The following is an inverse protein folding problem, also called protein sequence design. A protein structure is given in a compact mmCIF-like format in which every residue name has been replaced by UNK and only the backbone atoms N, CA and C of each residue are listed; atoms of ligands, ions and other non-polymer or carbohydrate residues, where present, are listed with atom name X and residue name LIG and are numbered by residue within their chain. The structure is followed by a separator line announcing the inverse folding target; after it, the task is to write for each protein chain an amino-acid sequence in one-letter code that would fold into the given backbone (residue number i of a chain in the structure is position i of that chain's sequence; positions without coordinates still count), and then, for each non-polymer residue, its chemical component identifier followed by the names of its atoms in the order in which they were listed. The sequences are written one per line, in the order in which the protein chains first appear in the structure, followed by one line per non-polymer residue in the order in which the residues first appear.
data_IF_255260074882
#
_entry.id   IF_255260074882
#
_cell.length_a   1.000
_cell.length_b   1.000
_cell.length_c   1.000
_cell.angle_alpha   90.00
_cell.angle_beta   90.00
_cell.angle_gamma   90.00
#
_symmetry.space_group_name_H-M   'P 1'
#
loop_
_entity.id
_entity.type
_entity.pdbx_description
1 polymer ?
#
# COMPACT_ATOMS: atom_id res chain seq x y z
N UNK A 1 50.72 18.58 31.25
CA UNK A 1 50.59 17.53 30.30
C UNK A 1 49.65 17.44 29.66
N UNK A 2 48.51 18.10 28.64
CA UNK A 2 49.14 18.07 27.61
C UNK A 2 48.82 17.22 26.72
N UNK A 3 47.18 16.65 25.97
CA UNK A 3 47.10 17.33 24.65
C UNK A 3 46.32 15.66 24.32
N UNK A 4 45.29 15.75 23.39
CA UNK A 4 44.84 16.62 22.34
C UNK A 4 43.56 15.69 22.25
N UNK A 5 42.08 16.28 22.53
CA UNK A 5 41.39 17.19 20.76
C UNK A 5 40.02 16.18 20.33
N UNK A 6 39.00 16.80 20.48
CA UNK A 6 37.78 16.52 19.63
C UNK A 6 37.82 15.97 18.18
N UNK A 7 37.05 15.66 17.64
CA UNK A 7 36.43 15.50 16.48
C UNK A 7 34.80 15.04 16.90
N UNK A 8 34.16 16.37 16.56
CA UNK A 8 32.56 16.13 16.31
C UNK A 8 32.08 16.15 14.80
N UNK A 9 31.50 15.54 14.42
CA UNK A 9 30.55 16.01 13.28
C UNK A 9 29.28 14.92 12.60
N UNK A 10 28.35 14.83 12.48
CA UNK A 10 26.90 15.07 12.22
C UNK A 10 27.04 14.93 10.70
N UNK A 11 25.91 14.38 10.29
CA UNK A 11 25.40 14.17 8.65
C UNK A 11 24.06 13.72 8.69
N UNK A 12 23.23 14.69 9.14
CA UNK A 12 21.77 14.79 8.03
C UNK A 12 22.06 15.56 7.19
N UNK A 13 21.64 14.55 5.73
CA UNK A 13 21.76 15.19 4.73
C UNK A 13 19.67 15.47 4.44
N UNK A 14 19.79 16.81 4.35
CA UNK A 14 18.72 17.12 4.26
C UNK A 14 18.39 17.92 2.62
N UNK A 15 17.77 17.17 1.73
CA UNK A 15 17.90 17.34 -0.23
C UNK A 15 16.97 18.76 -0.60
N UNK A 16 17.60 19.99 -0.26
CA UNK A 16 16.87 21.02 -0.87
C UNK A 16 17.05 21.03 -2.60
N UNK A 17 16.25 21.03 -3.43
CA UNK A 17 16.16 20.87 -5.33
C UNK A 17 15.77 22.53 -5.37
N UNK A 18 16.64 23.21 -6.60
CA UNK A 18 16.11 24.10 -6.87
C UNK A 18 16.13 23.42 -9.26
N UNK A 19 15.16 23.99 -9.19
CA UNK A 19 15.17 23.31 -10.67
C UNK A 19 15.12 24.44 -12.04
N UNK A 20 16.51 24.05 -12.67
CA UNK A 20 16.32 24.48 -14.23
C UNK A 20 17.80 23.69 -14.70
N UNK A 21 17.11 23.08 -16.05
CA UNK A 21 17.57 23.09 -17.15
C UNK A 21 17.36 21.56 -17.81
N UNK A 22 17.01 22.10 -19.02
CA UNK A 22 16.30 21.16 -20.14
C UNK A 22 17.18 20.65 -21.38
N UNK A 23 16.59 19.67 -22.50
CA UNK A 23 16.96 19.44 -23.64
C UNK A 23 18.14 17.88 -23.74
N UNK A 24 17.21 17.19 -24.71
CA UNK A 24 17.13 17.15 -26.14
C UNK A 24 16.40 15.82 -26.46
N UNK A 25 15.92 15.78 -28.02
CA UNK A 25 15.50 15.20 -28.78
C UNK A 25 16.37 14.57 -29.75
N UNK A 26 16.17 13.10 -30.39
CA UNK A 26 16.61 12.77 -31.54
C UNK A 26 15.76 11.22 -32.14
N UNK A 27 14.48 11.41 -32.88
CA UNK A 27 14.57 10.89 -34.13
C UNK A 27 15.31 9.86 -34.78
N UNK A 28 15.20 8.71 -35.52
CA UNK A 28 14.26 8.22 -36.51
C UNK A 28 14.58 9.14 -37.67
N UNK A 29 14.71 7.51 -38.69
CA UNK A 29 14.31 7.35 -40.17
C UNK A 29 16.09 6.44 -40.21
N UNK A 30 16.18 5.38 -40.66
CA UNK A 30 16.68 4.96 -41.59
C UNK A 30 16.62 3.57 -42.28
N UNK A 31 16.98 2.62 -43.77
CA UNK A 31 16.47 1.51 -43.86
C UNK A 31 15.22 1.14 -44.46
N UNK A 32 14.81 1.45 -45.88
CA UNK A 32 13.51 0.23 -46.83
C UNK A 32 14.62 0.32 -47.46
N UNK A 33 14.87 -1.12 -48.25
CA UNK A 33 15.49 -1.33 -49.88
C UNK A 33 15.42 -3.09 -49.59
N UNK A 34 15.22 -3.72 -50.72
CA UNK A 34 15.52 -4.87 -51.09
C UNK A 34 14.24 -5.75 -51.26
N UNK A 35 13.62 -6.01 -52.64
CA UNK A 35 13.56 -6.80 -53.37
C UNK A 35 12.92 -8.25 -53.39
N UNK A 36 11.85 -8.94 -54.29
CA UNK A 36 11.90 -9.77 -54.45
C UNK A 36 10.21 -10.35 -55.25
N UNK A 37 9.79 -9.93 -55.95
CA UNK A 37 8.39 -10.46 -56.42
C UNK A 37 8.58 -12.13 -57.05
N UNK A 38 7.41 -13.04 -56.70
CA UNK A 38 7.36 -14.35 -57.03
C UNK A 38 6.14 -14.59 -57.79
N UNK A 39 6.16 -14.81 -59.01
CA UNK A 39 4.44 -14.73 -59.58
C UNK A 39 3.93 -16.24 -59.44
N UNK A 40 2.54 -16.03 -58.94
CA UNK A 40 2.18 -16.98 -59.04
C UNK A 40 1.79 -17.55 -60.43
N UNK A 41 1.81 -18.47 -60.88
CA UNK A 41 1.11 -19.62 -62.40
C UNK A 41 -0.33 -20.01 -61.79
N UNK A 42 -1.32 -19.77 -62.54
CA UNK A 42 -2.54 -20.72 -61.66
C UNK A 42 -2.51 -22.03 -63.47
N UNK A 43 -2.56 -23.18 -62.65
CA UNK A 43 -2.74 -24.23 -63.80
C UNK A 43 -3.77 -24.84 -63.32
N UNK A 44 -5.28 -25.14 -63.92
CA UNK A 44 -6.10 -25.85 -63.50
C UNK A 44 -5.86 -27.12 -63.95
N UNK A 45 -6.34 -28.24 -63.33
CA UNK A 45 -6.24 -29.52 -63.78
C UNK A 45 -7.28 -30.02 -62.77
N UNK A 46 -8.84 -29.93 -63.77
CA UNK A 46 -10.31 -30.55 -63.21
C UNK A 46 -9.63 -32.73 -63.44
N UNK A 47 -9.78 -32.98 -61.81
CA UNK A 47 -9.99 -34.15 -61.58
C UNK A 47 -11.06 -34.08 -60.19
N UNK A 48 -12.01 -34.91 -61.01
CA UNK A 48 -13.13 -35.72 -60.41
C UNK A 48 -12.69 -36.82 -59.55
N UNK A 49 -12.74 -36.54 -58.22
CA UNK A 49 -12.80 -37.56 -57.17
C UNK A 49 -13.60 -37.30 -56.09
N UNK A 50 -14.50 -38.44 -55.93
CA UNK A 50 -15.54 -38.64 -54.65
C UNK A 50 -14.48 -38.56 -53.79
N UNK A 51 -14.69 -37.73 -52.93
CA UNK A 51 -13.94 -37.83 -50.98
C UNK A 51 -14.92 -37.91 -50.35
N UNK A 52 -14.90 -38.60 -49.18
CA UNK A 52 -15.51 -38.83 -48.22
C UNK A 52 -15.89 -37.73 -47.58
N UNK A 53 -17.47 -37.49 -47.12
CA UNK A 53 -17.71 -36.25 -46.23
C UNK A 53 -17.13 -37.07 -45.08
N UNK A 54 -15.96 -36.38 -44.62
CA UNK A 54 -15.54 -36.65 -43.14
C UNK A 54 -15.46 -34.86 -42.08
N UNK A 55 -16.98 -35.43 -41.60
CA UNK A 55 -17.37 -34.04 -40.95
C UNK A 55 -16.18 -33.59 -39.89
N UNK A 56 -15.31 -33.16 -40.03
CA UNK A 56 -13.96 -32.37 -39.04
C UNK A 56 -14.77 -31.77 -37.69
N UNK A 57 -15.72 -32.50 -36.99
CA UNK A 57 -15.95 -31.60 -35.85
C UNK A 57 -14.87 -30.46 -35.32
N UNK A 58 -15.02 -29.56 -35.77
CA UNK A 58 -14.24 -28.56 -35.13
C UNK A 58 -14.36 -28.03 -33.37
N UNK A 59 -13.87 -29.41 -32.82
CA UNK A 59 -13.99 -28.77 -31.47
C UNK A 59 -13.26 -27.62 -31.28
N UNK A 60 -13.94 -26.66 -30.42
CA UNK A 60 -13.55 -25.17 -30.28
C UNK A 60 -13.48 -24.96 -29.15
N UNK A 61 -11.96 -25.82 -28.18
CA UNK A 61 -11.85 -25.82 -26.82
C UNK A 61 -11.62 -24.48 -26.63
N UNK A 62 -12.89 -23.90 -26.12
CA UNK A 62 -12.35 -22.35 -25.71
C UNK A 62 -12.31 -22.61 -24.34
N UNK A 63 -10.62 -22.63 -23.87
CA UNK A 63 -10.50 -23.33 -22.81
C UNK A 63 -10.85 -21.87 -22.16
N UNK A 64 -11.87 -21.79 -21.56
CA UNK A 64 -12.14 -20.54 -19.80
C UNK A 64 -11.06 -20.31 -19.05
N UNK A 65 -9.97 -19.52 -19.17
CA UNK A 65 -9.45 -19.35 -18.69
C UNK A 65 -9.79 -18.67 -17.38
N UNK A 66 -10.38 -19.29 -16.71
CA UNK A 66 -11.06 -18.72 -15.42
C UNK A 66 -9.85 -18.46 -14.36
N UNK A 67 -10.11 -17.03 -14.49
CA UNK A 67 -9.06 -16.13 -13.94
C UNK A 67 -9.50 -16.27 -12.48
N UNK A 68 -8.86 -16.98 -11.70
CA UNK A 68 -9.21 -16.90 -10.26
C UNK A 68 -9.37 -15.44 -9.48
N UNK A 69 -11.32 -15.48 -9.64
CA UNK A 69 -11.48 -14.28 -8.90
C UNK A 69 -10.95 -13.49 -7.71
N UNK A 70 -10.10 -12.88 -7.15
CA UNK A 70 -10.20 -12.77 -5.66
C UNK A 70 -10.98 -12.54 -5.00
N UNK A 71 -11.00 -12.98 -3.84
CA UNK A 71 -12.43 -13.12 -2.61
C UNK A 71 -11.60 -12.64 -1.78
N UNK A 72 -11.91 -11.76 -1.12
CA UNK A 72 -11.62 -11.14 0.21
C UNK A 72 -12.18 -11.65 1.74
N UNK A 73 -11.40 -11.76 2.46
CA UNK A 73 -12.36 -12.37 4.20
C UNK A 73 -13.02 -11.29 4.31
N UNK A 74 -14.10 -11.69 5.29
CA UNK A 74 -14.48 -11.20 6.14
C UNK A 74 -14.49 -10.80 7.55
N UNK A 75 -14.63 -9.59 8.31
CA UNK A 75 -14.68 -9.87 9.77
C UNK A 75 -14.84 -8.63 10.16
N UNK A 76 -15.92 -8.30 11.13
CA UNK A 76 -16.61 -7.13 11.56
C UNK A 76 -16.96 -6.36 10.43
N UNK A 77 -16.25 -5.04 10.53
CA UNK A 77 -16.89 -4.09 9.33
C UNK A 77 -15.73 -3.81 8.25
N UNK A 78 -14.94 -4.92 8.36
CA UNK A 78 -13.91 -4.62 7.37
C UNK A 78 -13.32 -5.83 6.54
N UNK A 79 -12.82 -5.99 5.29
CA UNK A 79 -12.52 -6.68 4.11
C UNK A 79 -10.99 -6.45 4.13
N UNK A 80 -10.46 -8.09 4.13
CA UNK A 80 -9.30 -7.52 3.90
C UNK A 80 -8.47 -9.36 3.54
N UNK A 81 -7.24 -9.20 2.65
CA UNK A 81 -6.39 -10.13 1.95
C UNK A 81 -5.12 -10.41 2.44
N UNK A 82 -4.77 -11.26 2.24
CA UNK A 82 -3.22 -11.64 2.27
C UNK A 82 -2.93 -11.88 3.53
N UNK A 83 -1.40 -11.76 4.48
CA UNK A 83 -1.20 -11.40 5.67
C UNK A 83 0.30 -11.63 6.13
N UNK A 84 0.47 -10.62 6.80
CA UNK A 84 2.65 -9.89 7.02
C UNK A 84 3.04 -11.37 7.24
N UNK A 85 2.84 -12.23 7.91
CA UNK A 85 3.22 -13.48 8.36
C UNK A 85 3.53 -14.27 6.95
N UNK A 86 2.49 -14.52 6.00
CA UNK A 86 2.92 -15.21 5.01
C UNK A 86 4.24 -15.11 4.15
N UNK A 87 4.25 -13.58 4.15
CA UNK A 87 5.47 -13.21 3.65
C UNK A 87 6.77 -13.97 4.81
N UNK A 88 6.91 -14.16 5.73
CA UNK A 88 7.89 -14.76 6.12
C UNK A 88 7.94 -16.19 6.09
N UNK A 89 6.36 -16.98 6.37
CA UNK A 89 6.32 -18.64 6.08
C UNK A 89 6.71 -18.44 4.76
N UNK A 90 6.58 -17.46 3.60
CA UNK A 90 7.01 -18.10 2.04
C UNK A 90 8.15 -17.35 1.60
N UNK A 91 8.64 -16.44 2.11
CA UNK A 91 9.67 -15.84 1.92
C UNK A 91 9.55 -14.97 0.91
N UNK A 92 7.65 -14.60 0.44
CA UNK A 92 7.81 -13.61 -0.80
C UNK A 92 6.76 -12.94 -0.29
N UNK A 93 7.00 -11.30 -0.80
CA UNK A 93 5.51 -10.44 -0.74
C UNK A 93 4.82 -10.62 -1.74
N UNK A 94 4.08 -11.77 -2.32
CA UNK A 94 3.28 -11.90 -3.48
C UNK A 94 2.45 -11.14 -3.42
N UNK A 95 2.33 -11.17 -4.65
CA UNK A 95 1.23 -10.32 -5.76
C UNK A 95 -0.53 -11.09 -5.60
N UNK A 96 -1.09 -10.57 -3.79
CA UNK A 96 -2.52 -11.37 -3.29
C UNK A 96 -3.61 -10.62 -3.86
N UNK A 97 -3.52 -9.44 -3.10
CA UNK A 97 -4.81 -8.62 -3.20
C UNK A 97 -4.51 -7.62 -4.56
N UNK A 98 -5.69 -7.17 -5.46
CA UNK A 98 -5.75 -6.82 -6.72
C UNK A 98 -5.88 -5.11 -5.91
N UNK A 99 -5.40 -3.74 -6.37
CA UNK A 99 -5.76 -2.50 -5.60
C UNK A 99 -7.08 -2.03 -5.88
N UNK A 100 -7.56 -2.47 -7.25
CA UNK A 100 -8.82 -2.50 -7.65
C UNK A 100 -9.79 -3.53 -7.24
N UNK A 101 -9.77 -3.92 -5.78
CA UNK A 101 -10.72 -4.67 -5.07
C UNK A 101 -11.00 -3.56 -4.14
N UNK A 102 -10.67 -2.60 -3.85
CA UNK A 102 -10.07 -1.86 -2.47
C UNK A 102 -10.33 -0.46 -2.93
N UNK A 103 -10.17 0.49 -4.15
CA UNK A 103 -10.26 1.17 -4.67
C UNK A 103 -10.91 1.75 -5.99
N UNK A 104 -10.85 2.99 -5.78
CA UNK A 104 -12.00 3.37 -7.03
C UNK A 104 -13.59 3.79 -6.83
N UNK A 105 -14.02 3.23 -5.60
CA UNK A 105 -15.74 3.75 -4.89
C UNK A 105 -15.59 4.56 -3.63
N UNK A 106 -15.94 5.74 -4.42
CA UNK A 106 -16.00 6.59 -2.94
C UNK A 106 -16.90 6.35 -1.34
N UNK A 107 -16.12 6.60 -0.34
CA UNK A 107 -16.47 5.87 0.87
C UNK A 107 -15.66 4.56 1.38
N UNK A 108 -14.55 4.61 0.30
CA UNK A 108 -13.74 3.03 0.77
C UNK A 108 -12.26 3.85 1.41
N UNK A 109 -12.13 3.19 2.43
CA UNK A 109 -10.76 3.45 3.37
C UNK A 109 -9.70 2.28 2.79
N UNK A 110 -8.91 2.17 3.13
CA UNK A 110 -8.08 1.14 2.93
C UNK A 110 -6.45 1.22 3.18
N UNK A 111 -5.92 0.48 3.52
CA UNK A 111 -4.07 0.59 3.44
C UNK A 111 -3.62 -0.90 3.08
N UNK A 112 -2.26 -1.09 2.93
CA UNK A 112 -1.91 -1.98 2.66
C UNK A 112 0.09 -1.86 2.37
N UNK A 113 0.63 -2.94 2.13
CA UNK A 113 1.67 -2.85 1.75
C UNK A 113 1.66 -3.39 -0.06
N UNK A 114 2.58 -2.44 -0.65
CA UNK A 114 2.63 -3.17 -2.28
C UNK A 114 3.46 -4.59 -2.18
N UNK A 115 2.89 -5.20 -3.36
CA UNK A 115 3.88 -6.37 -3.35
C UNK A 115 5.08 -6.12 -3.75
N UNK A 116 5.91 -7.11 -3.52
CA UNK A 116 7.49 -7.37 -3.56
C UNK A 116 8.35 -6.05 -2.20
N UNK A 117 7.57 -5.33 -1.42
CA UNK A 117 7.72 -4.68 -0.64
C UNK A 117 8.47 -3.32 -1.23
N UNK A 118 7.76 -3.13 -2.33
CA UNK A 118 8.04 -2.12 -2.98
C UNK A 118 6.99 -0.96 -2.98
N UNK A 119 6.97 0.15 -2.12
CA UNK A 119 5.86 0.74 -1.36
C UNK A 119 4.90 0.94 -0.94
N UNK A 120 4.08 1.34 -0.09
CA UNK A 120 2.88 1.39 0.23
C UNK A 120 1.98 1.90 -0.21
N UNK A 121 0.57 1.61 -0.08
CA UNK A 121 -0.37 2.22 -0.03
C UNK A 121 -1.27 2.48 0.82
N UNK A 122 -1.79 3.88 -0.01
CA UNK A 122 -2.80 4.22 1.26
C UNK A 122 -4.23 4.64 0.13
N UNK A 123 -5.70 4.27 0.98
CA UNK A 123 -6.97 4.59 -0.27
C UNK A 123 -7.70 5.51 0.99
N UNK A 124 -7.98 6.59 0.46
CA UNK A 124 -8.69 7.65 1.38
C UNK A 124 -9.75 7.80 0.50
N UNK A 125 -11.14 8.02 0.62
CA UNK A 125 -12.57 8.34 -0.04
C UNK A 125 -12.64 7.71 -1.55
N UNK A 126 -11.82 6.22 -1.66
CA UNK A 126 -12.07 5.36 -2.76
C UNK A 126 -10.55 5.65 -3.36
N UNK A 127 -9.89 6.87 -3.00
CA UNK A 127 -8.54 7.32 -3.82
C UNK A 127 -7.29 6.77 -3.77
N UNK A 128 -6.87 6.09 -4.36
CA UNK A 128 -5.13 5.25 -4.19
C UNK A 128 -4.30 6.17 -3.90
N UNK A 129 -3.27 6.17 -3.23
CA UNK A 129 -2.14 6.94 -2.64
C UNK A 129 -1.00 5.73 -2.81
N UNK A 130 -0.24 5.46 -3.81
CA UNK A 130 0.39 4.18 -3.88
C UNK A 130 2.06 5.35 -4.11
N UNK A 131 2.57 4.72 -2.85
CA UNK A 131 4.09 5.21 -2.69
C UNK A 131 5.29 4.31 -2.71
N UNK A 132 6.12 4.79 -3.26
CA UNK A 132 7.34 4.05 -3.70
C UNK A 132 8.70 4.82 -4.00
N UNK A 133 9.62 4.25 -2.68
CA UNK A 133 10.85 5.42 -3.02
C UNK A 133 11.70 4.94 -4.12
N UNK A 134 12.18 6.17 -4.98
CA UNK A 134 12.94 6.31 -6.04
C UNK A 134 13.63 7.47 -6.12
N UNK A 135 15.09 7.09 -6.34
CA UNK A 135 16.26 8.03 -5.90
C UNK A 135 16.59 8.42 -4.82
N UNK A 136 16.42 10.03 -4.82
CA UNK A 136 16.27 10.73 -3.46
C UNK A 136 15.20 10.67 -3.07
N UNK A 137 14.30 10.68 -3.81
CA UNK A 137 13.07 10.72 -3.06
C UNK A 137 11.69 9.75 -2.87
N UNK A 138 10.37 10.42 -3.33
CA UNK A 138 9.56 9.30 -3.47
C UNK A 138 8.68 9.50 -4.67
N UNK A 139 8.20 8.88 -5.47
CA UNK A 139 6.79 8.83 -6.28
C UNK A 139 5.96 8.75 -5.86
N UNK A 140 4.27 9.15 -6.40
CA UNK A 140 3.14 8.96 -5.54
C UNK A 140 2.29 8.50 -7.01
N UNK A 141 1.21 7.45 -7.09
CA UNK A 141 0.55 7.39 -8.00
C UNK A 141 -0.88 6.72 -7.61
N UNK A 142 -1.94 7.29 -8.15
CA UNK A 142 -3.37 7.14 -7.82
C UNK A 142 -3.52 6.51 -8.98
N UNK A 143 -3.26 5.41 -9.11
CA UNK A 143 -3.99 4.40 -10.29
C UNK A 143 -4.37 2.98 -9.26
N UNK A 144 -4.53 2.01 -9.80
CA UNK A 144 -5.50 0.45 -9.31
C UNK A 144 -4.57 -0.14 -10.08
N UNK A 145 -4.26 -0.13 -11.10
CA UNK A 145 -2.99 -1.40 -11.72
C UNK A 145 -2.00 -2.25 -10.73
N UNK A 146 -1.80 -1.83 -9.44
CA UNK A 146 -0.84 -2.52 -8.35
C UNK A 146 -1.45 -3.31 -7.51
N UNK A 147 -0.46 -4.32 -7.14
CA UNK A 147 -1.34 -5.50 -6.00
C UNK A 147 -0.55 -4.92 -4.66
N UNK A 148 -1.39 -5.26 -3.44
CA UNK A 148 -0.46 -5.59 -2.07
C UNK A 148 -0.59 -6.72 -1.93
N UNK A 149 0.63 -7.29 -1.01
CA UNK A 149 1.03 -8.33 -0.34
C UNK A 149 0.09 -8.83 0.87
N UNK A 150 -0.46 -7.84 1.53
CA UNK A 150 -2.25 -8.16 2.32
C UNK A 150 -2.31 -6.88 2.26
N UNK A 151 -3.83 -6.37 2.91
CA UNK A 151 -4.70 -5.20 2.57
C UNK A 151 -5.35 -5.83 3.24
N UNK A 152 -6.51 -4.01 4.40
CA UNK A 152 -7.37 -4.04 4.75
C UNK A 152 -7.98 -2.97 4.24
N UNK A 153 -9.44 -2.81 4.37
CA UNK A 153 -10.22 -1.95 3.41
C UNK A 153 -11.40 -1.83 4.34
N UNK A 154 -12.31 -1.03 4.06
CA UNK A 154 -13.43 -0.81 4.43
C UNK A 154 -14.60 0.22 3.98
N UNK A 155 -15.46 -0.38 3.11
CA UNK A 155 -16.68 1.31 2.60
C UNK A 155 -17.23 1.76 4.03
N UNK A 156 -17.07 2.78 4.15
CA UNK A 156 -17.63 3.78 5.61
C UNK A 156 -18.70 4.96 4.84
N UNK A 157 -19.85 4.83 4.64
CA UNK A 157 -20.83 5.80 4.33
C UNK A 157 -21.00 6.85 4.89
N UNK A 158 -20.86 6.68 6.57
CA UNK A 158 -20.75 8.26 6.98
C UNK A 158 -19.65 8.35 8.19
N UNK A 159 -19.22 9.28 8.21
CA UNK A 159 -18.55 9.24 10.26
C UNK A 159 -19.30 10.34 11.36
N UNK A 160 -19.12 9.59 12.26
CA UNK A 160 -19.33 10.35 13.96
C UNK A 160 -18.16 11.09 13.91
N UNK A 161 -17.86 12.62 13.89
CA UNK A 161 -16.53 12.71 14.98
C UNK A 161 -17.10 13.07 16.22
N UNK A 162 -15.18 12.98 16.88
CA UNK A 162 -15.15 12.88 18.20
C UNK A 162 -13.88 13.49 18.35
N UNK A 163 -13.90 15.04 19.36
CA UNK A 163 -12.37 15.56 19.58
C UNK A 163 -11.92 14.60 20.19
N UNK A 164 -10.54 14.69 19.77
CA UNK A 164 -9.53 13.66 20.56
C UNK A 164 -9.13 14.96 21.75
N UNK A 165 -9.39 14.82 23.21
CA UNK A 165 -8.55 14.97 24.00
C UNK A 165 -7.13 15.46 24.31
N UNK A 166 -7.04 16.48 24.89
CA UNK A 166 -5.70 16.59 25.17
C UNK A 166 -4.41 15.85 25.52
N UNK A 167 -5.03 15.17 26.54
CA UNK A 167 -4.50 14.25 27.45
C UNK A 167 -3.96 13.01 26.71
N UNK A 168 -4.31 12.90 25.34
CA UNK A 168 -4.71 12.03 24.38
C UNK A 168 -2.99 12.27 23.38
N UNK A 169 -1.89 11.69 23.97
CA UNK A 169 -0.70 12.49 23.53
C UNK A 169 -0.11 11.62 22.47
N UNK A 170 0.06 10.23 22.62
CA UNK A 170 0.92 9.35 21.87
C UNK A 170 0.29 7.85 21.11
N UNK A 171 0.79 7.28 20.33
CA UNK A 171 0.28 6.21 19.98
C UNK A 171 -0.42 5.35 21.16
N UNK A 172 0.10 4.79 21.88
CA UNK A 172 -0.47 3.88 22.88
C UNK A 172 -1.89 4.54 23.27
N UNK A 173 -2.02 6.12 23.56
CA UNK A 173 -2.93 6.47 23.89
C UNK A 173 -4.09 6.37 23.04
N UNK A 174 -3.84 7.13 22.01
CA UNK A 174 -4.18 6.72 20.74
C UNK A 174 -5.49 5.14 20.86
N UNK A 175 -4.37 4.62 20.65
CA UNK A 175 -5.22 3.13 20.57
C UNK A 175 -6.10 3.19 21.44
N UNK A 176 -6.00 3.11 22.70
CA UNK A 176 -6.60 2.69 23.68
C UNK A 176 -8.10 4.29 23.73
N UNK A 177 -7.83 5.19 23.21
CA UNK A 177 -9.26 6.20 22.87
C UNK A 177 -10.02 5.55 22.19
N UNK A 178 -9.21 5.18 20.88
CA UNK A 178 -9.78 4.82 19.61
C UNK A 178 -10.87 3.93 19.99
N UNK A 179 -10.57 2.53 20.73
CA UNK A 179 -11.27 1.06 21.48
C UNK A 179 -12.10 1.66 22.31
N UNK A 180 -12.03 3.06 22.72
CA UNK A 180 -13.15 3.39 24.03
C UNK A 180 -13.97 4.09 23.72
N UNK A 181 -13.52 4.60 22.86
CA UNK A 181 -14.35 5.22 21.76
C UNK A 181 -15.67 5.13 21.22
N UNK A 182 -14.66 3.74 20.54
CA UNK A 182 -15.83 2.72 19.35
C UNK A 182 -16.58 1.70 20.12
N UNK A 183 -16.24 1.58 21.70
CA UNK A 183 -17.23 0.70 22.33
C UNK A 183 -18.67 1.96 22.91
N UNK A 184 -18.00 2.92 23.24
CA UNK A 184 -19.37 4.09 23.31
C UNK A 184 -20.05 4.62 22.18
N UNK A 185 -19.65 4.47 21.04
CA UNK A 185 -20.50 4.21 19.99
C UNK A 185 -20.89 3.17 19.35
N UNK A 186 -21.46 2.03 20.34
CA UNK A 186 -21.70 0.77 19.95
C UNK A 186 -20.85 -0.01 19.39
N UNK A 187 -19.96 -0.12 18.73
CA UNK A 187 -19.30 -0.46 18.10
C UNK A 187 -18.72 -1.75 18.62
N UNK A 188 -18.41 -3.28 18.04
CA UNK A 188 -17.85 -4.41 19.01
C UNK A 188 -16.68 -4.15 17.98
N UNK A 189 -15.90 -4.53 19.44
CA UNK A 189 -14.72 -3.64 19.49
C UNK A 189 -13.64 -5.49 20.03
N UNK A 190 -14.35 -6.06 19.85
CA UNK A 190 -13.92 -8.22 19.82
C UNK A 190 -13.35 -8.30 18.15
N UNK A 191 -14.44 -6.82 17.10
CA UNK A 191 -14.19 -7.30 15.86
C UNK A 191 -13.42 -6.20 15.02
N UNK A 192 -12.82 -6.48 14.28
CA UNK A 192 -12.08 -5.46 13.52
C UNK A 192 -12.81 -3.94 13.09
N UNK A 193 -12.71 -2.85 12.71
CA UNK A 193 -13.22 -1.81 12.25
C UNK A 193 -12.27 -0.58 11.97
N UNK A 194 -12.54 0.11 10.95
CA UNK A 194 -12.07 1.61 10.43
C UNK A 194 -12.26 2.44 11.17
N UNK A 195 -11.58 3.45 11.36
CA UNK A 195 -11.39 4.44 11.59
C UNK A 195 -10.60 5.62 11.39
N UNK A 196 -10.61 7.12 11.05
CA UNK A 196 -10.19 7.92 10.74
C UNK A 196 -9.43 8.99 11.66
N UNK A 197 -8.71 9.76 11.60
CA UNK A 197 -7.81 10.73 12.17
C UNK A 197 -7.71 11.92 11.35
N UNK A 198 -8.35 13.17 11.97
CA UNK A 198 -7.83 14.44 10.68
C UNK A 198 -7.30 15.93 12.07
N UNK A 199 -6.43 16.47 11.42
CA UNK A 199 -5.80 17.62 11.87
C UNK A 199 -4.50 17.85 11.44
N UNK A 200 -3.93 18.22 12.92
CA UNK A 200 -1.95 18.38 12.53
C UNK A 200 -1.01 17.61 14.05
N UNK A 201 -0.85 16.25 13.34
CA UNK A 201 -0.24 16.04 14.66
C UNK A 201 0.94 17.05 14.86
N UNK A 202 2.02 17.21 15.92
CA UNK A 202 3.21 17.74 16.60
C UNK A 202 4.52 17.13 15.61
N UNK A 203 4.17 15.60 16.00
CA UNK A 203 5.07 14.24 14.99
C UNK A 203 4.37 13.48 14.18
N UNK A 204 5.26 13.33 13.31
CA UNK A 204 5.08 11.83 12.63
C UNK A 204 5.78 11.21 12.00
N UNK A 205 6.48 9.76 13.10
CA UNK A 205 7.66 9.07 12.30
C UNK A 205 6.39 8.05 11.36
N UNK A 206 6.92 7.84 9.82
CA UNK A 206 6.59 6.71 9.19
C UNK A 206 7.76 6.34 8.28
N UNK A 207 6.97 5.73 7.40
CA UNK A 207 7.69 5.21 6.06
C UNK A 207 7.27 4.89 4.84
N UNK A 208 8.07 4.21 4.11
CA UNK A 208 7.55 3.69 2.71
C UNK A 208 8.63 2.64 2.63
N UNK A 209 7.91 1.47 2.47
CA UNK A 209 8.60 -0.07 1.98
C UNK A 209 9.34 0.08 0.60
N UNK A 210 10.62 -0.02 0.59
CA UNK A 210 11.69 -0.32 -0.38
C UNK A 210 12.07 -1.87 -0.92
N UNK A 211 12.19 -2.73 -2.12
CA UNK A 211 12.55 -3.64 -2.19
C UNK A 211 14.06 -3.79 -2.46
N UNK A 212 14.28 -4.58 -1.31
CA UNK A 212 15.37 -4.51 -1.00
C UNK A 212 16.00 -6.23 -0.73
N UNK A 213 15.24 -7.15 -1.04
CA UNK A 213 15.54 -8.62 -1.38
C UNK A 213 16.87 -8.64 -2.13
N UNK A 214 16.60 -7.89 -3.55
CA UNK A 214 17.48 -8.79 -4.35
C UNK A 214 17.16 -9.98 -5.01
N UNK A 215 16.35 -10.39 -4.82
CA UNK A 215 15.75 -11.71 -5.69
C UNK A 215 15.93 -12.85 -4.28
N UNK A 216 16.65 -12.22 -3.06
CA UNK A 216 16.12 -13.14 -1.71
C UNK A 216 15.01 -13.52 -1.00
N UNK A 217 14.84 -14.58 -0.06
CA UNK A 217 13.85 -14.50 0.49
C UNK A 217 13.61 -13.45 1.64
N UNK A 218 12.22 -13.23 1.69
CA UNK A 218 12.00 -12.11 3.23
C UNK A 218 12.42 -12.65 4.61
N UNK A 219 13.23 -12.11 5.09
CA UNK A 219 13.31 -12.45 6.27
C UNK A 219 13.15 -11.43 7.20
N UNK A 220 12.52 -11.80 8.61
CA UNK A 220 12.16 -10.48 9.32
C UNK A 220 13.08 -9.64 9.33
N UNK A 221 14.53 -9.79 9.10
CA UNK A 221 15.24 -8.34 9.65
C UNK A 221 15.81 -7.93 7.90
N UNK A 222 15.34 -8.37 7.02
CA UNK A 222 15.28 -7.63 5.40
C UNK A 222 13.89 -6.50 5.65
N UNK A 223 12.44 -7.52 6.01
CA UNK A 223 11.72 -6.84 6.31
C UNK A 223 12.08 -5.39 7.16
N UNK A 224 12.61 -5.58 8.43
CA UNK A 224 13.28 -3.87 9.38
C UNK A 224 14.04 -3.40 8.41
N UNK A 225 15.05 -4.09 7.20
CA UNK A 225 15.77 -2.94 6.19
C UNK A 225 15.47 -2.55 5.90
N UNK A 226 13.99 -2.96 4.82
CA UNK A 226 12.93 -2.37 3.99
C UNK A 226 12.42 -1.26 4.44
N UNK A 227 12.96 -0.49 4.89
CA UNK A 227 11.48 0.93 5.50
C UNK A 227 12.62 2.02 5.22
N UNK A 228 11.93 3.31 4.18
CA UNK A 228 12.29 4.05 4.25
C UNK A 228 11.77 5.39 5.49
N UNK A 229 12.59 5.44 6.31
CA UNK A 229 11.51 6.18 7.50
C UNK A 229 12.10 8.07 6.53
N UNK A 230 10.69 8.56 7.37
CA UNK A 230 10.63 10.05 7.10
C UNK A 230 10.08 10.73 8.31
N UNK A 231 9.63 12.10 8.56
CA UNK A 231 9.71 12.81 9.70
C UNK A 231 8.29 14.01 9.40
N UNK A 232 7.47 14.15 9.44
CA UNK A 232 6.43 14.94 9.23
C UNK A 232 6.61 15.87 10.61
N UNK A 233 6.22 17.47 10.86
CA UNK A 233 6.04 18.55 12.07
C UNK A 233 5.37 18.85 11.82
N UNK A 234 3.88 19.41 12.43
CA UNK A 234 2.92 19.97 12.07
C UNK A 234 1.98 20.23 10.74
N UNK A 235 2.09 18.86 10.21
CA UNK A 235 1.55 18.93 8.74
C UNK A 235 0.26 18.49 9.14
N UNK A 236 -0.97 18.94 8.83
CA UNK A 236 -2.42 18.57 8.66
C UNK A 236 -2.32 17.74 7.20
N UNK A 237 -3.26 16.38 8.08
CA UNK A 237 -3.31 15.01 7.62
C UNK A 237 -4.69 14.89 7.24
N UNK A 238 -4.96 13.20 6.76
CA UNK A 238 -5.54 12.53 7.19
C UNK A 238 -5.19 11.33 7.45
N UNK A 239 -5.24 10.62 8.54
CA UNK A 239 -4.98 9.24 9.10
C UNK A 239 -5.83 8.28 8.44
N UNK A 240 -5.86 7.10 7.84
CA UNK A 240 -6.75 6.08 7.44
C UNK A 240 -6.11 5.03 8.59
N UNK A 241 -6.81 4.37 9.79
CA UNK A 241 -6.91 3.49 10.82
C UNK A 241 -7.61 2.19 10.23
N UNK A 242 -7.25 1.10 10.94
CA UNK A 242 -8.01 0.17 10.93
C UNK A 242 -7.74 -0.49 12.62
N UNK A 243 -8.51 -1.04 13.30
CA UNK A 243 -8.18 -1.16 15.01
C UNK A 243 -8.79 -3.02 14.58
N UNK A 244 -8.31 -3.58 15.28
CA UNK A 244 -8.08 -4.86 15.63
C UNK A 244 -7.00 -5.78 16.84
N UNK A 245 -7.36 -6.37 17.93
CA UNK A 245 -6.98 -7.13 18.92
C UNK A 245 -7.15 -8.82 18.16
N UNK A 246 -7.27 -8.87 17.25
CA UNK A 246 -7.43 -10.20 16.73
C UNK A 246 -6.77 -10.16 15.09
N UNK A 247 -6.33 -9.77 14.75
CA UNK A 247 -5.31 -9.97 13.47
C UNK A 247 -3.38 -9.35 13.61
N UNK A 248 -3.05 -9.49 14.88
CA UNK A 248 -1.49 -9.52 14.69
C UNK A 248 -0.91 -10.49 13.65
N UNK A 249 -0.46 -9.64 13.29
CA UNK A 249 0.64 -10.62 12.02
C UNK A 249 0.01 -11.13 10.72
N UNK A 250 -1.12 -10.36 10.56
CA UNK A 250 -2.06 -10.43 9.46
C UNK A 250 -2.24 -9.14 8.94
N UNK A 251 -3.23 -8.13 9.04
CA UNK A 251 -3.11 -7.14 8.94
C UNK A 251 -3.05 -5.76 9.67
N UNK A 252 -2.57 -6.20 10.97
CA UNK A 252 -2.16 -5.42 11.94
C UNK A 252 -0.47 -5.48 12.15
N UNK A 253 0.36 -5.20 12.00
CA UNK A 253 1.79 -5.50 12.40
C UNK A 253 1.50 -6.21 13.65
N UNK A 254 2.28 -7.32 14.23
CA UNK A 254 2.42 -7.67 15.30
C UNK A 254 3.72 -6.81 16.33
N UNK A 255 4.47 -6.31 15.79
CA UNK A 255 5.34 -5.13 16.15
C UNK A 255 5.34 -3.86 15.51
N UNK A 256 5.00 -2.82 16.69
CA UNK A 256 4.90 -1.48 16.35
C UNK A 256 6.34 -0.79 17.24
N UNK A 257 6.72 0.18 16.48
CA UNK A 257 7.94 0.65 16.99
C UNK A 257 7.73 1.89 18.33
N UNK A 258 6.14 2.68 17.74
CA UNK A 258 5.73 3.28 19.20
C UNK A 258 5.48 2.50 20.31
N UNK A 259 5.96 1.17 20.31
CA UNK A 259 5.07 0.25 21.50
C UNK A 259 6.68 -0.25 22.38
N UNK A 260 6.74 -0.22 23.13
CA UNK A 260 7.83 -0.73 23.90
C UNK A 260 7.90 -1.72 24.20
N UNK A 261 9.41 -2.69 24.05
CA UNK A 261 9.52 -4.20 24.45
C UNK A 261 9.21 -4.24 25.95
N UNK A 262 8.57 -5.49 26.56
CA UNK A 262 8.24 -5.21 28.05
C UNK A 262 7.23 -4.34 28.38
N UNK A 263 6.51 -3.67 27.73
CA UNK A 263 5.73 -3.65 28.34
C UNK A 263 4.28 -4.34 28.33
N UNK A 264 3.07 -3.69 28.88
CA UNK A 264 1.60 -4.63 28.77
C UNK A 264 0.80 -4.74 27.35
N UNK A 265 0.80 -3.57 26.89
CA UNK A 265 0.19 -3.04 25.75
C UNK A 265 0.95 -3.41 24.33
N UNK A 266 0.14 -4.25 23.47
CA UNK A 266 -0.01 -4.96 22.57
C UNK A 266 -0.46 -4.16 21.29
N UNK A 267 -0.22 -4.10 19.94
CA UNK A 267 -0.38 -3.26 19.35
C UNK A 267 -1.73 -3.86 18.45
N UNK A 268 -2.48 -2.87 18.27
CA UNK A 268 -3.95 -3.32 18.03
C UNK A 268 -4.33 -2.18 16.56
N UNK A 269 -3.69 -1.47 16.53
CA UNK A 269 -3.45 -0.22 14.96
C UNK A 269 -2.90 -0.80 14.02
N UNK A 270 -3.14 -0.30 12.74
CA UNK A 270 -2.57 -0.33 11.55
C UNK A 270 -3.23 1.28 10.87
N UNK A 271 -2.31 2.33 10.62
CA UNK A 271 -2.14 3.12 10.22
C UNK A 271 -1.57 4.01 8.96
N UNK A 272 -1.91 4.65 8.28
CA UNK A 272 -1.63 5.32 6.98
C UNK A 272 -1.75 6.51 7.00
N UNK A 273 -1.27 7.48 6.33
CA UNK A 273 -1.38 8.92 6.59
C UNK A 273 -1.80 9.72 5.25
N UNK A 274 -2.21 10.21 4.99
CA UNK A 274 -1.89 11.10 3.06
C UNK A 274 -2.13 12.99 4.18
N UNK A 275 -0.66 13.70 3.60
CA UNK A 275 -1.18 15.03 3.96
C UNK A 275 -2.10 15.53 3.07
N UNK A 276 -2.33 17.02 3.66
CA UNK A 276 -3.48 17.57 3.20
C UNK A 276 -3.00 18.20 1.77
N UNK A 277 -1.61 18.66 1.45
CA UNK A 277 -1.21 19.19 0.13
C UNK A 277 -1.06 17.81 -0.22
N UNK A 278 -1.10 16.95 -0.14
CA UNK A 278 -1.00 15.83 -1.08
C UNK A 278 -0.17 15.09 -1.49
N UNK A 279 1.67 15.53 -1.23
CA UNK A 279 2.31 15.07 -1.13
C UNK A 279 2.92 13.91 -0.66
N UNK A 280 2.35 13.45 0.53
CA UNK A 280 3.16 12.69 1.45
C UNK A 280 1.81 11.44 1.68
N UNK A 281 1.87 10.27 1.65
CA UNK A 281 1.38 8.96 2.10
C UNK A 281 2.15 7.62 2.10
N UNK A 282 1.82 7.10 3.31
CA UNK A 282 2.26 6.07 4.07
C UNK A 282 2.27 5.29 5.34
N UNK A 283 3.00 4.79 5.58
CA UNK A 283 2.94 3.63 6.79
C UNK A 283 3.10 4.52 8.09
N UNK A 284 2.58 4.91 9.11
CA UNK A 284 3.06 5.47 10.80
C UNK A 284 3.34 4.55 11.59
N UNK A 285 4.54 4.59 11.90
CA UNK A 285 5.45 3.74 12.71
C UNK A 285 5.09 4.43 14.06
N UNK A 286 5.50 5.41 14.41
CA UNK A 286 5.00 6.92 15.41
C UNK A 286 4.20 7.90 15.08
N UNK A 287 3.63 8.48 16.31
CA UNK A 287 3.02 9.86 15.95
C UNK A 287 3.43 11.02 17.77
N UNK A 288 2.80 12.00 17.73
CA UNK A 288 2.41 12.95 18.82
C UNK A 288 1.50 13.83 18.48
N UNK A 289 0.54 13.50 19.15
CA UNK A 289 -0.88 14.14 18.68
C UNK A 289 -0.29 15.91 19.46
N UNK A 290 -1.29 16.76 18.49
CA UNK A 290 -1.42 18.39 19.08
C UNK A 290 -2.57 18.26 19.07
N UNK A 291 -3.00 19.84 19.93
CA UNK A 291 -4.51 19.80 19.74
C UNK A 291 -5.50 19.95 18.73
N UNK A 292 -6.47 19.97 18.66
CA UNK A 292 -7.54 19.74 17.42
C UNK A 292 -7.85 18.94 16.89
N UNK A 293 -6.94 17.53 16.98
CA UNK A 293 -7.53 16.46 16.51
C UNK A 293 -8.73 15.60 16.57
N UNK A 294 -8.98 15.20 15.56
CA UNK A 294 -10.58 14.62 15.69
C UNK A 294 -10.49 13.08 14.92
N UNK A 295 -11.18 12.48 15.62
CA UNK A 295 -11.50 10.98 15.70
C UNK A 295 -12.90 11.13 15.09
N UNK A 296 -12.77 10.03 13.93
CA UNK A 296 -14.10 9.54 12.87
C UNK A 296 -14.19 8.24 13.25
N UNK A 297 -15.22 7.72 13.74
CA UNK A 297 -15.92 6.63 14.09
C UNK A 297 -17.06 6.40 12.72
N UNK A 298 -17.47 4.79 12.10
CA UNK A 298 -18.49 4.57 11.21
C UNK A 298 -19.27 5.01 12.33
N UNK A 299 -20.66 5.76 11.62
CA UNK A 299 -22.13 6.10 12.04
C UNK A 299 -22.93 5.17 11.69
N UNK A 300 -23.34 4.62 12.96
CA UNK A 300 -24.42 3.05 12.85
C UNK A 300 -25.63 3.94 12.29
#
# INVERSE_FOLDING_TARGET
MAGRRDVLARCRGWLVVDPQRSTRRETFLDALHAMGDLKLTFETRSHVMTKRMGAVAAVAVLGACATATFTPKRSGLVEFGGSQKTIFDTGRAAEVVPLSAFAGTAGVQGLGAVSGLDGEITVLQGKPYVTKVRGSGFSMDHGSSHFATFAVWARVGAWSEQPVPDEVKGYVDLQTFVRSRAQAAGIDVDKPFPFQLAGAPAEVKWHINVDLTEGHPVTRELFAKSKANYVLRNEPMDIVGFYSENHPGVFISAYAPAIPAGGSARNAMHIHMVSKDGKSAGHIDNLTLAPGMVLRLPRR
#
